data_IF_920207817406
#
_entry.id   IF_920207817406
#
_cell.length_a   1.000
_cell.length_b   1.000
_cell.length_c   1.000
_cell.angle_alpha   90.00
_cell.angle_beta   90.00
_cell.angle_gamma   90.00
#
_symmetry.space_group_name_H-M   'P 1'
#
loop_
_entity.id
_entity.type
_entity.pdbx_description
1 polymer ?
#
# COMPACT_ATOMS: atom_id res chain seq x y z
N UNK A 1 3.51 8.81 -6.12
CA UNK A 1 2.73 8.58 -7.05
C UNK A 1 1.23 8.34 -7.02
N UNK A 2 0.66 8.14 -5.43
CA UNK A 2 -0.72 7.81 -4.73
C UNK A 2 -1.36 8.73 -5.22
N UNK A 3 -1.55 10.06 -5.70
CA UNK A 3 -2.68 11.05 -6.10
C UNK A 3 -2.67 10.68 -7.73
N UNK A 4 -1.94 9.81 -8.59
CA UNK A 4 -2.65 9.65 -9.88
C UNK A 4 -3.29 8.43 -9.51
N UNK A 5 -2.84 7.40 -8.75
CA UNK A 5 -3.55 5.86 -8.69
C UNK A 5 -5.06 6.31 -8.03
N UNK A 6 -5.36 7.36 -7.36
CA UNK A 6 -6.44 7.19 -6.93
C UNK A 6 -7.65 8.16 -7.76
N UNK A 7 -7.19 8.67 -8.89
CA UNK A 7 -7.84 9.30 -10.06
C UNK A 7 -8.45 8.22 -10.76
N UNK A 8 -7.29 6.84 -10.98
CA UNK A 8 -7.86 5.87 -11.72
C UNK A 8 -8.93 4.86 -11.47
N UNK A 9 -9.94 5.29 -10.06
CA UNK A 9 -11.03 4.98 -9.87
C UNK A 9 -10.56 3.39 -9.49
N UNK A 10 -9.05 3.38 -8.41
CA UNK A 10 -8.47 1.79 -8.26
C UNK A 10 -9.14 1.26 -6.70
N UNK A 11 -9.79 0.17 -6.84
CA UNK A 11 -10.27 -0.07 -5.48
C UNK A 11 -9.76 -0.19 -4.09
N UNK A 12 -8.17 -0.32 -4.30
CA UNK A 12 -7.31 -0.73 -3.56
C UNK A 12 -6.06 0.09 -3.62
N UNK A 13 -5.27 0.34 -2.54
CA UNK A 13 -3.79 1.27 -3.12
C UNK A 13 -3.07 0.60 -1.80
N UNK A 14 -1.88 0.07 -2.54
CA UNK A 14 -1.13 -0.33 -1.23
C UNK A 14 0.40 0.29 -1.67
N UNK A 15 0.81 0.68 -0.09
CA UNK A 15 1.99 1.51 0.12
C UNK A 15 3.15 1.11 0.54
N UNK A 16 4.51 0.87 -0.39
CA UNK A 16 5.15 -0.33 0.23
C UNK A 16 6.38 1.17 0.37
N UNK A 17 6.79 1.11 1.85
CA UNK A 17 7.85 2.52 2.09
C UNK A 17 8.34 1.90 3.29
N UNK A 18 10.19 2.12 3.73
CA UNK A 18 10.72 2.52 4.68
C UNK A 18 10.63 3.11 5.53
N UNK A 19 9.95 4.60 5.27
CA UNK A 19 10.05 5.60 5.54
C UNK A 19 8.79 5.80 6.33
N UNK A 20 8.86 6.18 7.66
CA UNK A 20 7.47 6.25 8.76
C UNK A 20 6.50 7.19 7.83
N UNK A 21 7.26 8.15 8.10
CA UNK A 21 6.87 9.53 7.76
C UNK A 21 5.74 9.54 6.00
N UNK A 22 6.51 8.88 4.91
CA UNK A 22 5.49 8.79 3.92
C UNK A 22 4.38 8.10 3.91
N UNK A 23 4.85 6.89 5.11
CA UNK A 23 3.56 5.68 5.13
C UNK A 23 2.43 6.33 5.93
N UNK A 24 2.73 7.33 7.13
CA UNK A 24 1.62 8.17 7.42
C UNK A 24 0.63 9.14 6.30
N UNK A 25 1.47 10.03 5.58
CA UNK A 25 0.79 10.82 4.69
C UNK A 25 0.37 9.89 3.57
N UNK A 26 0.78 8.90 3.03
CA UNK A 26 -0.05 7.72 2.58
C UNK A 26 -1.27 7.33 2.80
N UNK A 27 -1.49 7.30 4.53
CA UNK A 27 -2.46 6.75 5.49
C UNK A 27 -3.37 8.00 5.17
N UNK A 28 -2.79 9.24 5.34
CA UNK A 28 -4.00 10.15 5.26
C UNK A 28 -4.64 10.38 3.86
N UNK A 29 -3.81 9.77 3.00
CA UNK A 29 -4.18 9.91 1.17
C UNK A 29 -5.37 8.42 1.30
N UNK A 30 -5.85 8.22 2.43
CA UNK A 30 -7.05 6.61 2.78
C UNK A 30 -6.26 6.02 1.16
N UNK A 31 -5.26 5.57 1.66
CA UNK A 31 -4.28 4.37 0.86
C UNK A 31 -5.08 3.00 2.39
N UNK A 32 -5.22 1.92 1.56
CA UNK A 32 -6.07 1.21 1.98
C UNK A 32 -5.19 -0.08 2.90
N UNK A 33 -4.02 -0.05 2.39
CA UNK A 33 -2.57 -0.87 3.23
C UNK A 33 -1.35 0.05 2.91
N UNK A 34 -0.99 0.30 4.34
CA UNK A 34 0.75 0.72 4.29
C UNK A 34 1.63 -0.60 5.19
N UNK A 35 2.79 -0.64 4.01
CA UNK A 35 3.86 -1.82 4.79
C UNK A 35 5.24 -1.43 5.07
N UNK A 36 5.26 -1.39 6.02
CA UNK A 36 7.18 -1.28 6.25
C UNK A 36 8.15 -2.34 5.99
N UNK A 37 8.68 -2.95 4.88
CA UNK A 37 9.53 -4.19 4.62
C UNK A 37 10.30 -4.46 5.75
N UNK A 38 10.66 -3.41 6.53
CA UNK A 38 11.90 -3.68 7.50
C UNK A 38 11.01 -4.35 8.78
N UNK A 39 9.85 -3.90 9.28
CA UNK A 39 8.93 -4.03 10.56
C UNK A 39 7.79 -5.63 9.63
N UNK A 40 7.52 -5.81 8.82
CA UNK A 40 6.73 -6.68 8.23
C UNK A 40 7.24 -7.64 6.79
N UNK A 41 7.41 -8.71 6.55
CA UNK A 41 7.39 -9.02 5.54
C UNK A 41 6.84 -8.97 4.24
N UNK A 42 7.23 -8.09 3.40
CA UNK A 42 6.21 -7.45 2.36
C UNK A 42 5.49 -8.72 1.62
N UNK A 43 5.77 -9.36 1.43
CA UNK A 43 4.94 -10.55 0.96
C UNK A 43 3.47 -11.20 1.36
N UNK A 44 3.63 -11.10 2.58
CA UNK A 44 2.52 -11.43 4.12
C UNK A 44 1.62 -10.34 4.17
N UNK A 45 2.12 -9.10 4.04
CA UNK A 45 0.70 -8.07 4.08
C UNK A 45 0.40 -7.72 2.86
N UNK A 46 0.73 -7.87 1.57
CA UNK A 46 0.74 -8.06 0.19
C UNK A 46 -0.69 -9.11 -0.25
N UNK A 47 -0.44 -9.99 0.80
CA UNK A 47 -1.28 -11.00 0.75
C UNK A 47 -2.55 -11.28 1.35
N UNK A 48 -2.53 -10.58 2.82
CA UNK A 48 -3.37 -10.25 3.61
C UNK A 48 -4.68 -9.22 2.91
N UNK A 49 -3.51 -7.96 2.49
CA UNK A 49 -4.08 -6.88 1.52
C UNK A 49 -4.93 -7.26 0.59
N UNK A 50 -5.31 -8.65 -0.57
CA UNK A 50 -5.27 -8.47 -1.59
C UNK A 50 -5.72 -9.86 -1.34
N UNK A 51 -6.18 -10.19 -0.38
CA UNK A 51 -7.47 -12.05 -0.12
C UNK A 51 -6.50 -12.45 -0.95
N UNK A 52 -5.25 -12.94 -1.39
CA UNK A 52 -4.32 -13.95 -2.04
C UNK A 52 -3.98 -13.45 -3.17
N UNK A 53 -4.75 -12.55 -3.82
CA UNK A 53 -5.17 -12.20 -5.27
C UNK A 53 -3.40 -10.77 -5.85
N UNK A 54 -2.47 -11.14 -4.93
CA UNK A 54 -1.42 -10.52 -5.57
C UNK A 54 -1.46 -8.95 -6.11
N UNK A 55 -0.24 -8.80 -6.77
CA UNK A 55 -0.54 -7.09 -7.53
C UNK A 55 -0.75 -7.90 -9.00
N UNK A 56 -1.37 -7.37 -9.90
CA UNK A 56 -1.18 -6.83 -11.04
C UNK A 56 -0.09 -5.61 -11.16
N UNK A 57 1.13 -6.03 -12.60
CA UNK A 57 2.06 -4.73 -12.45
C UNK A 57 1.50 -4.82 -13.89
#
# INVERSE_FOLDING_TARGET
MTQVVKHYGVSKIIVLDIVEDRLKLAQELGTTVIVNPMEQGPEKAIREATDGLGLMF
#
